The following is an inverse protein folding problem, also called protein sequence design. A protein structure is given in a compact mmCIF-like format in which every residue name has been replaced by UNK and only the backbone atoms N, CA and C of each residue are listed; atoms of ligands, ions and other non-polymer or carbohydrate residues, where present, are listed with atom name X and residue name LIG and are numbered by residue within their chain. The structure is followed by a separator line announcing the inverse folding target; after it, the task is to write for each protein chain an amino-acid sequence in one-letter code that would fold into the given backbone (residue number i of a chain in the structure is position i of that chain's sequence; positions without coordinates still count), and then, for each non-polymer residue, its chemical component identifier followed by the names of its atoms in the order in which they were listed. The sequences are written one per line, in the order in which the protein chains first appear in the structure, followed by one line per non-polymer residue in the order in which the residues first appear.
data_IF_746980717763
#
_entry.id   IF_746980717763
#
_cell.length_a   1.000
_cell.length_b   1.000
_cell.length_c   1.000
_cell.angle_alpha   90.00
_cell.angle_beta   90.00
_cell.angle_gamma   90.00
#
_symmetry.space_group_name_H-M   'P 1'
#
loop_
_entity.id
_entity.type
_entity.pdbx_description
1 polymer ?
#
# COMPACT_ATOMS: atom_id res chain seq x y z
N UNK A 1 -10.63 -5.14 -8.40
CA UNK A 1 -9.62 -5.18 -8.14
C UNK A 1 -8.43 -5.55 -9.37
N UNK A 2 -7.46 -4.70 -8.57
CA UNK A 2 -6.16 -4.25 -9.44
C UNK A 2 -4.91 -5.25 -8.97
N UNK A 3 -4.48 -5.51 -9.95
CA UNK A 3 -2.77 -6.52 -9.54
C UNK A 3 -2.25 -5.42 -9.70
N UNK A 4 -0.83 -5.01 -8.88
CA UNK A 4 -0.19 -3.72 -9.14
C UNK A 4 1.12 -4.18 -8.90
N UNK A 5 2.29 -3.95 -9.42
CA UNK A 5 3.66 -4.47 -9.26
C UNK A 5 4.42 -3.72 -8.73
N UNK A 6 4.23 -2.58 -8.70
CA UNK A 6 4.95 -1.17 -7.87
C UNK A 6 4.14 -0.96 -6.92
N UNK A 7 4.85 -0.70 -5.60
CA UNK A 7 3.86 0.33 -4.68
C UNK A 7 5.39 1.41 -3.78
N UNK A 8 4.79 2.96 -4.39
CA UNK A 8 5.62 3.70 -4.04
C UNK A 8 5.18 4.68 -2.50
N UNK A 9 5.54 4.68 -1.43
CA UNK A 9 5.41 4.72 0.11
C UNK A 9 6.71 5.87 0.15
N UNK A 10 5.89 7.32 0.69
CA UNK A 10 7.04 7.90 1.42
C UNK A 10 7.07 7.71 2.82
N UNK A 11 8.18 7.78 3.85
CA UNK A 11 7.90 7.37 5.22
C UNK A 11 9.06 8.88 5.35
N UNK A 12 8.34 9.55 6.06
CA UNK A 12 9.04 11.12 6.49
C UNK A 12 9.87 10.67 7.84
N UNK A 13 9.66 9.77 8.66
CA UNK A 13 10.30 9.47 10.20
C UNK A 13 10.74 7.99 9.65
N UNK A 14 11.94 7.60 10.81
CA UNK A 14 12.29 6.19 10.74
C UNK A 14 11.24 5.54 10.71
N UNK A 15 10.86 4.45 9.72
CA UNK A 15 9.95 3.70 10.02
C UNK A 15 10.31 2.12 9.47
N UNK A 16 9.75 1.21 10.66
CA UNK A 16 10.05 -0.11 9.81
C UNK A 16 8.70 -0.79 9.94
N UNK A 17 8.30 -1.27 8.74
CA UNK A 17 7.26 -2.08 8.25
C UNK A 17 7.73 -3.29 7.71
N UNK A 18 6.81 -4.02 7.41
CA UNK A 18 6.54 -5.25 7.08
C UNK A 18 5.98 -5.61 5.80
N UNK A 19 5.76 -5.53 4.56
CA UNK A 19 5.10 -5.68 3.63
C UNK A 19 5.20 -6.60 2.72
N UNK A 20 4.47 -7.33 2.06
CA UNK A 20 4.70 -9.26 1.16
C UNK A 20 5.53 -10.09 2.33
N UNK A 21 5.57 -9.98 3.27
CA UNK A 21 6.67 -10.83 3.86
C UNK A 21 7.99 -10.42 4.05
N UNK A 22 8.12 -8.94 3.39
CA UNK A 22 9.83 -8.06 3.71
C UNK A 22 9.45 -7.20 4.59
N UNK A 23 10.52 -7.42 5.23
CA UNK A 23 10.68 -5.96 6.17
C UNK A 23 11.55 -5.26 5.42
N UNK A 24 10.79 -3.99 5.82
CA UNK A 24 11.10 -2.43 4.64
C UNK A 24 11.83 -1.55 6.19
N UNK A 25 13.24 -1.28 6.77
CA UNK A 25 13.32 -0.31 7.14
C UNK A 25 13.59 1.18 6.93
N UNK A 26 13.45 2.05 7.45
CA UNK A 26 13.44 3.36 6.80
C UNK A 26 14.41 3.91 8.10
N UNK A 27 15.38 3.89 7.82
CA UNK A 27 16.16 5.49 8.92
C UNK A 27 15.90 6.83 8.35
N UNK A 28 15.37 7.31 7.74
CA UNK A 28 15.14 9.12 7.74
C UNK A 28 14.48 8.50 6.57
N UNK A 29 14.27 10.23 6.28
CA UNK A 29 13.08 10.54 5.21
C UNK A 29 13.31 9.97 4.40
N UNK A 30 12.50 9.01 3.51
CA UNK A 30 12.69 8.42 2.56
C UNK A 30 11.34 7.96 1.80
N UNK A 31 11.67 8.04 0.28
CA UNK A 31 10.85 7.39 -0.94
C UNK A 31 11.25 5.94 -1.12
N UNK A 32 10.53 4.54 -0.58
CA UNK A 32 10.35 3.94 -0.91
C UNK A 32 9.48 3.61 -1.63
N UNK A 33 10.13 3.00 -3.03
CA UNK A 33 9.26 2.48 -4.56
C UNK A 33 9.87 0.65 -4.15
N UNK A 34 8.65 -0.61 -3.97
CA UNK A 34 8.87 -1.53 -3.96
C UNK A 34 8.26 -2.13 -5.50
N UNK A 35 9.76 -2.98 -5.92
CA UNK A 35 8.93 -3.34 -7.62
C UNK A 35 8.80 -4.33 -7.66
N UNK A 36 8.22 -5.72 -6.68
CA UNK A 36 7.94 -6.82 -7.01
C UNK A 36 6.55 -6.81 -5.46
N UNK A 37 5.82 -6.20 -5.16
CA UNK A 37 4.80 -6.39 -4.73
C UNK A 37 3.56 -6.76 -5.52
N UNK A 38 3.07 -8.35 -5.71
CA UNK A 38 1.65 -8.24 -6.50
C UNK A 38 0.93 -8.18 -5.52
N UNK A 39 0.69 -6.98 -5.17
CA UNK A 39 -0.73 -6.09 -4.24
C UNK A 39 -1.61 -6.50 -5.25
N UNK A 40 -2.95 -7.14 -4.86
CA UNK A 40 -4.00 -6.52 -4.90
C UNK A 40 -4.59 -5.26 -4.03
N UNK A 41 -4.54 -4.10 -5.20
CA UNK A 41 -5.41 -2.93 -4.91
C UNK A 41 -6.90 -3.41 -4.88
N UNK A 42 -7.53 -3.88 -3.52
CA UNK A 42 -8.96 -3.38 -3.89
C UNK A 42 -9.16 -2.36 -3.76
N UNK A 43 -9.82 -1.27 -4.99
CA UNK A 43 -10.32 0.26 -4.47
C UNK A 43 -11.45 0.36 -4.14
N UNK A 44 -11.36 0.33 -3.02
CA UNK A 44 -12.43 0.65 -2.15
C UNK A 44 -13.02 2.51 -3.32
N UNK A 45 -13.48 2.02 -3.97
CA UNK A 45 -14.46 3.36 -4.40
C UNK A 45 -15.62 3.39 -3.22
N UNK A 46 -14.44 4.30 -2.26
CA UNK A 46 -15.57 5.49 -1.82
C UNK A 46 -16.93 5.86 -2.92
N UNK A 47 -17.40 4.96 -4.04
CA UNK A 47 -18.65 5.37 -4.07
C UNK A 47 -19.53 5.96 -2.94
N UNK A 48 -20.35 6.71 -2.76
CA UNK A 48 -21.26 7.41 -1.57
C UNK A 48 -22.18 6.34 -1.62
N UNK A 49 -22.34 5.29 -0.65
CA UNK A 49 -23.67 4.80 0.12
C UNK A 49 -24.22 4.52 -1.18
N UNK A 50 -24.37 3.16 -1.28
CA UNK A 50 -25.68 2.31 -1.93
C UNK A 50 -25.98 1.86 -0.64
N UNK A 51 -27.24 2.00 0.14
CA UNK A 51 -27.81 1.30 1.09
C UNK A 51 -27.56 -0.46 0.77
N UNK A 52 -27.26 -1.03 2.12
CA UNK A 52 -27.67 -2.68 2.41
C UNK A 52 -28.82 -3.10 1.43
N UNK A 53 -29.27 -3.89 0.62
CA UNK A 53 -30.36 -4.49 0.19
C UNK A 53 -31.34 -4.95 1.42
N UNK A 54 -32.86 -5.33 1.22
CA UNK A 54 -33.68 -5.91 2.66
C UNK A 54 -33.78 -6.82 2.57
#
# INVERSE_FOLDING_TARGET
TKVVSQYTTYCPEPTTFTFNAKTFTVTEATTLTITDCPCTVVEVSFHPLSPPPP
#
